data_IF_098756128680
#
_entry.id   IF_098756128680
#
_cell.length_a   1.000
_cell.length_b   1.000
_cell.length_c   1.000
_cell.angle_alpha   90.00
_cell.angle_beta   90.00
_cell.angle_gamma   90.00
#
_symmetry.space_group_name_H-M   'P 1'
#
loop_
_entity.id
_entity.type
_entity.pdbx_description
1 polymer ?
#
# COMPACT_ATOMS: atom_id res chain seq x y z
N UNK A 1 -0.14 -36.03 -3.12
CA UNK A 1 0.87 -35.60 -3.80
C UNK A 1 1.10 -34.02 -3.76
N UNK A 2 2.23 -33.62 -2.89
CA UNK A 2 3.21 -32.67 -1.90
C UNK A 2 3.73 -31.84 -3.11
N UNK A 3 2.72 -31.09 -3.61
CA UNK A 3 3.50 -29.53 -5.08
C UNK A 3 4.79 -29.36 -3.22
N UNK A 4 5.69 -29.53 -3.79
CA UNK A 4 6.74 -28.89 -3.06
C UNK A 4 7.01 -27.17 -4.19
N UNK A 5 6.79 -26.14 -3.64
CA UNK A 5 7.26 -24.87 -4.33
C UNK A 5 8.65 -24.84 -3.75
N UNK A 6 9.56 -25.48 -4.38
CA UNK A 6 11.11 -24.83 -4.21
C UNK A 6 11.30 -23.68 -4.50
N UNK A 7 11.41 -22.77 -3.90
CA UNK A 7 11.14 -21.10 -3.99
C UNK A 7 12.83 -20.94 -3.93
N UNK A 8 13.74 -20.48 -5.09
CA UNK A 8 15.30 -20.65 -4.58
C UNK A 8 15.12 -19.19 -3.91
N UNK A 9 15.82 -19.29 -2.70
CA UNK A 9 16.07 -18.23 -2.32
C UNK A 9 17.16 -17.45 -2.65
N UNK A 10 18.08 -18.12 -3.00
CA UNK A 10 19.56 -17.71 -3.48
C UNK A 10 18.89 -15.89 -4.77
N UNK A 11 18.48 -15.84 -5.67
CA UNK A 11 17.95 -14.80 -6.18
C UNK A 11 16.93 -13.66 -5.64
N UNK A 12 17.26 -12.63 -4.82
CA UNK A 12 16.78 -11.22 -4.88
C UNK A 12 16.43 -11.24 -6.09
N UNK A 13 15.02 -11.16 -6.59
CA UNK A 13 15.05 -10.14 -7.91
C UNK A 13 14.55 -8.86 -7.21
N UNK A 14 15.40 -7.71 -7.48
CA UNK A 14 15.57 -6.73 -7.26
C UNK A 14 14.24 -6.31 -7.92
N UNK A 15 13.01 -5.82 -6.84
CA UNK A 15 11.63 -5.02 -7.65
C UNK A 15 12.01 -3.48 -7.35
N UNK A 16 11.80 -2.91 -8.13
CA UNK A 16 11.94 -1.39 -8.09
C UNK A 16 10.88 -0.96 -7.35
N UNK A 17 10.62 -0.49 -6.40
CA UNK A 17 9.62 0.68 -5.35
C UNK A 17 8.83 1.27 -5.95
N UNK A 18 8.62 1.20 -7.21
CA UNK A 18 7.48 1.68 -8.17
C UNK A 18 7.60 1.08 -9.61
N UNK A 19 6.49 0.79 -10.13
CA UNK A 19 6.56 0.27 -11.94
C UNK A 19 5.39 1.17 -12.30
N UNK A 20 5.47 0.92 -13.78
CA UNK A 20 3.65 0.98 -14.59
C UNK A 20 3.41 -0.56 -14.78
N UNK A 21 2.22 -0.87 -14.20
CA UNK A 21 1.84 -2.17 -14.97
C UNK A 21 0.69 -1.96 -15.66
N UNK A 22 -0.38 -2.90 -16.67
CA UNK A 22 -1.20 -2.64 -17.41
C UNK A 22 -2.49 -3.17 -16.87
N UNK A 23 -3.25 -2.14 -15.69
CA UNK A 23 -4.49 -2.49 -15.35
C UNK A 23 -5.54 -1.23 -15.87
N UNK A 24 -6.76 -1.68 -15.52
CA UNK A 24 -7.73 -1.15 -16.40
C UNK A 24 -7.45 -0.21 -17.81
N UNK A 25 -7.53 -0.78 -18.57
CA UNK A 25 -7.01 -0.47 -20.01
C UNK A 25 -5.90 0.61 -20.24
N UNK A 26 -5.01 0.81 -18.36
CA UNK A 26 -4.26 1.87 -18.75
C UNK A 26 -3.00 1.47 -17.94
N UNK A 27 -2.12 2.37 -17.16
CA UNK A 27 -1.16 2.02 -16.48
C UNK A 27 -1.89 2.34 -14.85
N UNK A 28 -1.20 1.29 -14.17
CA UNK A 28 -1.41 1.90 -12.73
C UNK A 28 -0.40 2.16 -12.36
N UNK A 29 0.20 3.11 -11.81
CA UNK A 29 1.63 3.49 -11.03
C UNK A 29 1.47 2.82 -9.58
N UNK A 30 2.59 1.49 -9.45
CA UNK A 30 2.40 0.92 -8.47
C UNK A 30 3.92 1.36 -7.97
N UNK A 31 3.45 1.51 -6.69
CA UNK A 31 3.65 2.24 -5.26
C UNK A 31 4.26 0.26 -4.11
N UNK A 32 5.04 0.72 -4.18
CA UNK A 32 5.74 -0.69 -3.08
C UNK A 32 6.26 -0.76 -1.87
N UNK A 33 6.23 -1.34 -1.33
CA UNK A 33 6.17 -1.17 0.38
C UNK A 33 7.17 -2.70 0.66
N UNK A 34 8.65 -2.69 0.83
CA UNK A 34 8.91 -3.60 2.18
C UNK A 34 8.31 -3.79 2.85
N UNK A 35 8.46 -4.94 3.55
CA UNK A 35 8.43 -5.49 5.16
C UNK A 35 6.81 -6.23 5.69
N UNK A 36 6.79 -6.84 6.00
CA UNK A 36 5.32 -7.50 6.55
C UNK A 36 5.65 -8.66 7.69
N UNK A 37 4.57 -8.37 8.49
CA UNK A 37 4.42 -9.23 9.52
C UNK A 37 3.25 -10.39 9.15
N UNK A 38 2.65 -10.35 8.43
CA UNK A 38 1.65 -11.35 8.26
C UNK A 38 1.62 -12.53 7.82
N UNK A 39 2.68 -13.14 7.45
CA UNK A 39 3.47 -14.26 6.61
C UNK A 39 2.07 -15.10 6.16
N UNK A 40 1.28 -14.34 5.26
CA UNK A 40 0.36 -14.71 4.14
C UNK A 40 0.70 -16.01 3.54
N UNK A 41 -0.21 -17.18 3.38
CA UNK A 41 0.22 -18.21 2.60
C UNK A 41 0.38 -17.71 1.07
N UNK A 42 -0.70 -17.00 0.64
CA UNK A 42 -0.57 -16.96 -0.79
C UNK A 42 -0.27 -15.22 -1.07
N UNK A 43 0.80 -15.08 -0.48
CA UNK A 43 0.99 -13.53 -0.87
C UNK A 43 2.24 -13.32 -2.04
N UNK A 44 1.58 -12.63 -3.06
CA UNK A 44 2.06 -12.42 -4.52
C UNK A 44 2.95 -10.89 -3.73
N UNK A 45 2.86 -10.41 -2.50
CA UNK A 45 3.98 -9.85 -2.33
C UNK A 45 5.23 -10.05 -2.20
N UNK A 46 4.84 -11.67 -1.49
CA UNK A 46 6.33 -12.20 -0.97
C UNK A 46 7.97 -12.27 -1.71
N UNK A 47 8.06 -12.50 -3.19
CA UNK A 47 9.20 -12.29 -3.32
C UNK A 47 9.83 -10.68 -3.08
N UNK A 48 8.87 -9.45 -3.06
CA UNK A 48 9.46 -8.48 -2.73
C UNK A 48 9.65 -7.70 -1.34
N UNK A 49 8.14 -8.10 -0.76
CA UNK A 49 8.16 -7.72 0.80
C UNK A 49 8.70 -8.52 1.61
N UNK A 50 10.03 -8.66 1.46
CA UNK A 50 10.79 -9.21 2.35
C UNK A 50 10.36 -9.81 3.95
N UNK A 51 10.69 -10.99 4.76
CA UNK A 51 10.55 -11.64 5.64
C UNK A 51 11.62 -11.18 6.54
N UNK A 52 12.50 -10.23 6.38
CA UNK A 52 13.84 -10.60 7.01
C UNK A 52 14.37 -9.14 8.42
N UNK A 53 14.72 -10.09 9.37
CA UNK A 53 15.52 -9.05 10.41
C UNK A 53 16.62 -8.18 9.79
N UNK A 54 16.82 -8.23 8.72
CA UNK A 54 17.75 -7.29 8.41
C UNK A 54 16.79 -6.14 7.32
N UNK A 55 15.61 -6.34 6.73
CA UNK A 55 14.75 -4.92 6.17
C UNK A 55 14.20 -3.75 7.41
N UNK A 56 15.51 -3.76 8.48
CA UNK A 56 15.22 -2.85 9.47
C UNK A 56 15.15 -1.29 8.76
N UNK A 57 15.22 -0.96 7.67
CA UNK A 57 15.88 0.34 7.27
C UNK A 57 15.08 0.77 5.87
N UNK A 58 14.06 0.39 5.68
CA UNK A 58 13.17 1.26 4.42
C UNK A 58 12.30 2.17 5.13
N UNK A 59 13.34 3.08 5.77
CA UNK A 59 12.71 4.26 6.32
C UNK A 59 11.48 4.93 5.67
N UNK A 60 10.18 5.60 6.15
CA UNK A 60 9.63 6.77 5.74
C UNK A 60 10.26 7.28 4.42
N UNK A 61 11.33 7.94 5.10
CA UNK A 61 12.15 8.16 4.08
C UNK A 61 12.81 7.81 2.65
N UNK A 62 13.25 7.02 2.81
CA UNK A 62 13.34 6.08 1.15
C UNK A 62 12.42 5.74 0.78
N UNK A 63 10.81 6.12 1.24
CA UNK A 63 9.98 5.67 0.53
C UNK A 63 9.55 7.13 -0.22
N UNK A 64 10.25 8.15 0.69
CA UNK A 64 9.50 9.62 0.21
C UNK A 64 10.36 10.30 -0.87
N UNK A 65 11.85 9.56 -0.89
CA UNK A 65 13.12 9.75 -1.98
C UNK A 65 12.64 9.22 -3.34
N UNK A 66 11.76 8.58 -2.84
CA UNK A 66 10.91 7.35 -4.56
C UNK A 66 9.61 8.66 -5.19
N UNK A 67 9.51 9.63 -4.69
CA UNK A 67 8.30 10.21 -4.89
C UNK A 67 9.00 11.09 -5.82
N UNK A 68 10.33 11.71 -5.76
CA UNK A 68 11.06 12.60 -6.66
C UNK A 68 11.34 11.73 -7.48
N UNK A 69 11.67 10.51 -7.20
CA UNK A 69 12.42 9.54 -8.54
C UNK A 69 10.78 9.23 -9.35
N UNK A 70 9.88 9.23 -9.07
CA UNK A 70 8.83 8.97 -9.90
C UNK A 70 8.46 10.12 -10.37
N UNK A 71 8.17 11.31 -10.09
CA UNK A 71 8.02 12.49 -10.81
C UNK A 71 9.39 12.45 -12.12
N UNK A 72 10.67 12.53 -11.93
CA UNK A 72 11.74 12.45 -12.73
C UNK A 72 10.86 11.13 -14.07
N UNK A 73 10.70 10.36 -13.34
CA UNK A 73 10.57 9.26 -14.33
C UNK A 73 9.00 8.97 -14.99
N UNK A 74 7.83 9.72 -14.51
CA UNK A 74 6.99 10.19 -15.38
C UNK A 74 7.06 10.90 -16.51
N UNK A 75 8.09 12.08 -16.45
CA UNK A 75 8.67 12.99 -17.36
C UNK A 75 9.04 12.78 -18.52
N UNK A 76 9.92 11.18 -18.02
CA UNK A 76 10.85 10.93 -19.02
C UNK A 76 10.09 9.56 -19.50
N UNK A 77 9.40 8.30 -19.10
CA UNK A 77 8.59 7.70 -19.29
C UNK A 77 7.14 7.72 -20.22
N UNK A 78 6.75 8.62 -19.22
CA UNK A 78 5.13 8.80 -19.89
C UNK A 78 5.17 10.29 -20.66
N UNK A 79 5.70 10.91 -20.88
CA UNK A 79 5.73 12.12 -21.11
C UNK A 79 6.55 12.38 -22.69
N UNK A 80 7.60 11.49 -22.58
CA UNK A 80 8.00 11.94 -23.83
C UNK A 80 7.72 10.46 -24.81
N UNK A 81 7.21 9.58 -24.48
CA UNK A 81 7.17 8.34 -25.41
C UNK A 81 5.43 7.53 -25.29
N UNK A 82 4.66 8.44 -25.26
CA UNK A 82 3.28 8.76 -25.76
C UNK A 82 3.04 7.26 -25.15
N UNK A 83 3.02 6.89 -23.42
CA UNK A 83 2.53 5.32 -23.32
C UNK A 83 0.91 6.10 -23.30
N UNK A 84 0.21 4.88 -22.67
CA UNK A 84 -1.16 4.71 -21.94
C UNK A 84 -1.11 5.83 -20.46
N UNK A 85 -2.24 6.31 -20.64
CA UNK A 85 -2.80 7.25 -19.79
C UNK A 85 -2.78 6.10 -18.52
N UNK A 86 -2.00 7.14 -17.00
CA UNK A 86 -2.44 6.38 -15.80
C UNK A 86 -3.96 6.46 -15.53
N UNK A 87 -4.40 5.09 -14.91
CA UNK A 87 -5.78 4.87 -14.49
C UNK A 87 -5.84 5.10 -12.68
N UNK A 88 -4.92 4.77 -11.98
CA UNK A 88 -4.87 4.64 -10.75
C UNK A 88 -3.90 4.94 -10.21
N UNK A 89 -2.74 5.37 -9.22
CA UNK A 89 -2.02 5.28 -8.12
C UNK A 89 -2.24 4.15 -7.21
N UNK A 90 -1.31 2.65 -7.47
CA UNK A 90 -1.91 1.75 -6.21
C UNK A 90 -0.63 1.57 -5.52
N UNK A 91 -0.66 1.85 -3.90
CA UNK A 91 0.21 1.65 -2.98
C UNK A 91 -0.47 0.00 -2.75
N UNK A 92 1.37 -0.94 -2.74
CA UNK A 92 0.73 -2.12 -2.26
C UNK A 92 2.17 -2.46 -1.70
N UNK A 93 2.09 -4.14 -1.18
CA UNK A 93 3.54 -4.55 -1.20
C UNK A 93 3.28 -5.18 0.25
N UNK A 94 4.27 -4.89 1.04
CA UNK A 94 4.03 -5.31 2.85
C UNK A 94 2.91 -4.64 3.14
N UNK A 95 2.87 -4.94 4.49
CA UNK A 95 1.64 -4.47 5.58
C UNK A 95 2.10 -2.92 5.47
N UNK A 96 1.13 -1.97 4.51
CA UNK A 96 1.30 -0.87 4.63
C UNK A 96 1.27 0.29 5.65
N UNK A 97 -0.10 -0.31 6.36
CA UNK A 97 -0.61 0.10 7.84
C UNK A 97 0.00 -0.75 8.67
N UNK A 98 1.18 -1.06 8.70
CA UNK A 98 1.64 -1.31 9.80
C UNK A 98 1.97 -1.46 11.15
N UNK A 99 2.03 0.13 11.44
CA UNK A 99 2.87 0.74 12.96
C UNK A 99 1.90 2.32 12.02
N UNK A 100 2.21 3.17 13.27
CA UNK A 100 1.46 4.37 12.78
C UNK A 100 2.86 5.40 11.72
N UNK A 101 3.74 5.42 11.72
CA UNK A 101 4.66 6.48 11.20
C UNK A 101 4.25 5.77 9.24
N UNK A 102 4.11 4.05 9.29
CA UNK A 102 4.28 3.65 8.17
C UNK A 102 2.71 4.11 7.18
N UNK A 103 1.71 4.36 8.51
CA UNK A 103 0.32 4.31 7.85
C UNK A 103 0.35 5.85 7.64
N UNK A 104 1.39 7.20 8.42
CA UNK A 104 1.21 8.46 8.16
C UNK A 104 1.86 8.58 6.60
N UNK A 105 2.79 8.15 6.47
CA UNK A 105 4.18 8.10 5.39
C UNK A 105 2.99 7.35 4.23
N UNK A 106 2.24 6.27 4.45
CA UNK A 106 1.30 5.51 3.15
C UNK A 106 0.61 6.43 2.51
N UNK A 107 0.21 7.40 3.74
CA UNK A 107 -1.20 8.72 3.52
C UNK A 107 -0.30 9.40 2.58
N UNK A 108 0.75 10.15 3.00
CA UNK A 108 1.57 10.82 1.72
C UNK A 108 1.81 10.69 0.47
N UNK A 109 1.99 9.27 0.18
CA UNK A 109 2.22 8.83 -1.04
C UNK A 109 0.93 9.03 -1.51
N UNK A 110 -0.44 8.88 -1.23
CA UNK A 110 -1.20 9.21 -2.23
C UNK A 110 -1.64 10.66 -2.64
N UNK A 111 -0.49 11.55 -2.00
CA UNK A 111 -0.34 12.69 -2.87
C UNK A 111 0.20 13.02 -4.54
N UNK A 112 0.78 11.65 -4.73
CA UNK A 112 1.17 11.19 -6.15
C UNK A 112 0.25 11.30 -7.23
N UNK A 113 -0.85 11.68 -6.55
CA UNK A 113 -1.81 12.19 -7.68
C UNK A 113 -1.43 13.62 -8.43
N UNK A 114 -0.98 14.20 -7.29
CA UNK A 114 -0.72 15.81 -7.81
C UNK A 114 0.52 15.55 -9.20
N UNK A 115 1.16 14.59 -8.83
CA UNK A 115 2.63 14.25 -10.35
C UNK A 115 1.32 14.03 -11.46
N UNK A 116 0.52 12.70 -11.09
CA UNK A 116 -0.30 12.24 -12.39
C UNK A 116 -0.96 13.86 -13.24
N UNK A 117 -1.51 14.86 -12.38
CA UNK A 117 -2.08 15.98 -12.80
C UNK A 117 -1.23 16.87 -13.49
N UNK A 118 -0.10 17.22 -12.54
CA UNK A 118 0.63 18.53 -12.72
C UNK A 118 1.38 17.71 -14.14
N UNK A 119 1.87 16.37 -14.84
CA UNK A 119 1.87 15.77 -16.47
C UNK A 119 0.37 15.81 -16.81
N UNK A 120 -0.80 16.02 -16.65
CA UNK A 120 -1.77 15.58 -17.28
C UNK A 120 -1.69 14.22 -18.06
N UNK A 121 -1.01 13.35 -17.31
CA UNK A 121 -1.01 11.63 -17.88
C UNK A 121 -1.97 10.76 -17.23
N UNK A 122 -3.83 11.39 -16.35
CA UNK A 122 -4.18 10.24 -15.91
C UNK A 122 -5.02 10.45 -16.94
N UNK A 123 -5.39 8.87 -16.83
CA UNK A 123 -6.69 8.34 -17.81
C UNK A 123 -8.41 8.73 -17.35
N UNK A 124 -8.74 9.10 -16.00
CA UNK A 124 -9.94 9.58 -15.95
C UNK A 124 -9.72 11.58 -15.18
N UNK A 125 -10.88 11.65 -15.20
CA UNK A 125 -11.34 13.46 -14.85
C UNK A 125 -11.13 12.91 -13.26
N UNK A 126 -11.36 11.93 -12.50
CA UNK A 126 -11.36 11.60 -11.10
C UNK A 126 -9.95 10.38 -11.04
N UNK A 127 -9.02 10.57 -10.57
CA UNK A 127 -7.73 10.06 -9.94
C UNK A 127 -8.33 9.27 -8.76
N UNK A 128 -7.71 8.66 -8.90
CA UNK A 128 -7.38 7.52 -7.42
C UNK A 128 -5.92 7.08 -7.04
N UNK A 129 -5.80 7.15 -5.49
CA UNK A 129 -4.94 6.37 -5.08
C UNK A 129 -5.55 5.40 -4.17
N UNK A 130 -5.34 3.95 -4.37
CA UNK A 130 -5.38 2.84 -3.62
C UNK A 130 -4.39 2.48 -2.96
N UNK A 131 -4.49 2.26 -1.50
CA UNK A 131 -4.29 1.74 -0.33
C UNK A 131 -4.20 0.73 -0.39
N UNK A 132 -3.49 -0.83 -0.42
CA UNK A 132 -3.88 -2.04 -0.02
C UNK A 132 -3.19 -2.29 2.16
N UNK A 133 -4.37 -2.83 2.72
CA UNK A 133 -3.68 -2.41 3.60
C UNK A 133 -4.70 -4.38 4.24
N UNK A 134 -4.84 -4.96 5.43
CA UNK A 134 -5.06 -5.72 5.90
C UNK A 134 -6.13 -5.20 7.37
N UNK A 135 -5.74 -3.68 7.35
CA UNK A 135 -6.55 -3.48 8.46
C UNK A 135 -6.31 -3.69 10.37
N UNK A 136 -5.56 -4.38 10.29
CA UNK A 136 -4.81 -4.84 11.72
C UNK A 136 -4.44 -4.34 12.76
N UNK A 137 -3.53 -3.04 12.05
CA UNK A 137 -2.77 -1.92 12.85
C UNK A 137 -4.10 -0.91 13.36
N UNK A 138 -4.77 -0.51 12.72
CA UNK A 138 -6.52 0.32 13.77
C UNK A 138 -7.08 -0.61 14.56
N UNK A 139 -6.85 -1.96 14.53
CA UNK A 139 -7.65 -2.08 15.50
C UNK A 139 -7.10 -1.62 17.18
N UNK A 140 -5.57 -1.27 16.87
CA UNK A 140 -5.37 -1.17 18.14
C UNK A 140 -5.01 0.37 18.11
N UNK A 141 -5.22 1.43 17.49
CA UNK A 141 -5.34 2.78 17.78
C UNK A 141 -5.81 3.46 18.85
N UNK A 142 -4.98 4.67 19.67
CA UNK A 142 -6.50 5.30 20.81
C UNK A 142 -6.78 6.36 19.41
N UNK A 143 -7.38 6.98 20.51
CA UNK A 143 -8.55 8.50 19.73
C UNK A 143 -7.01 9.36 19.12
N UNK A 144 -5.89 9.45 19.82
CA UNK A 144 -4.88 10.82 19.30
C UNK A 144 -4.53 10.42 18.43
N UNK A 145 -4.21 9.04 18.22
CA UNK A 145 -3.59 8.35 16.57
C UNK A 145 -4.39 8.59 15.69
N UNK A 146 -5.94 8.13 16.04
CA UNK A 146 -6.95 8.27 15.41
C UNK A 146 -7.40 9.50 14.99
N UNK A 147 -7.40 10.82 15.68
CA UNK A 147 -7.34 12.43 14.97
C UNK A 147 -6.32 12.40 13.68
N UNK A 148 -5.09 11.94 14.34
CA UNK A 148 -3.94 12.16 13.57
C UNK A 148 -4.16 11.81 12.31
N UNK A 149 -4.43 10.68 12.09
CA UNK A 149 -4.85 9.68 10.64
C UNK A 149 -5.56 10.63 10.28
N UNK A 150 -7.18 11.27 10.56
CA UNK A 150 -7.98 11.78 10.58
C UNK A 150 -7.62 12.87 9.56
N UNK A 151 -6.75 13.61 10.78
CA UNK A 151 -6.46 15.24 10.27
C UNK A 151 -5.13 15.27 8.71
N UNK A 152 -4.38 14.19 8.91
CA UNK A 152 -3.29 13.76 7.61
C UNK A 152 -4.38 13.62 6.23
N UNK A 153 -4.96 12.48 6.39
CA UNK A 153 -6.20 12.19 5.05
C UNK A 153 -6.62 13.57 4.82
N UNK A 154 -6.93 14.50 5.59
CA UNK A 154 -7.77 16.05 5.43
C UNK A 154 -6.35 16.47 4.84
N UNK A 155 -5.31 16.87 5.51
CA UNK A 155 -4.52 17.52 4.42
C UNK A 155 -3.86 17.23 3.15
N UNK A 156 -3.86 15.75 3.30
CA UNK A 156 -3.71 15.14 1.75
C UNK A 156 -4.52 15.32 0.64
N UNK A 157 -6.12 15.20 1.15
CA UNK A 157 -7.15 15.86 -0.16
C UNK A 157 -6.99 16.93 -0.36
N UNK A 158 -6.94 18.28 0.59
CA UNK A 158 -6.55 19.67 0.74
C UNK A 158 -5.62 19.78 -0.39
N UNK A 159 -4.74 18.91 -0.86
CA UNK A 159 -3.36 18.84 -1.64
C UNK A 159 -3.80 18.70 -3.07
N UNK A 160 -4.25 17.15 -2.92
CA UNK A 160 -5.07 16.82 -4.50
C UNK A 160 -6.30 17.69 -4.68
N UNK A 161 -6.60 17.51 -5.77
CA UNK A 161 -7.54 18.51 -6.31
C UNK A 161 -8.93 17.62 -5.82
N UNK A 162 -10.04 18.34 -5.63
CA UNK A 162 -11.10 18.54 -4.56
C UNK A 162 -12.03 17.01 -5.16
N UNK A 163 -12.02 16.80 -6.40
CA UNK A 163 -12.42 15.62 -6.72
C UNK A 163 -11.75 14.20 -6.82
N UNK A 164 -10.42 14.59 -6.58
CA UNK A 164 -9.56 12.87 -6.49
C UNK A 164 -10.26 12.19 -5.35
N UNK A 165 -9.29 11.05 -5.41
CA UNK A 165 -10.18 10.23 -4.26
C UNK A 165 -8.73 9.22 -3.71
N UNK A 166 -9.13 9.29 -2.66
CA UNK A 166 -8.14 8.24 -1.98
C UNK A 166 -8.82 6.75 -1.34
N UNK A 167 -8.59 5.73 -1.52
CA UNK A 167 -9.44 4.83 -1.46
C UNK A 167 -8.31 3.54 -0.71
N UNK A 168 -9.07 3.12 0.41
CA UNK A 168 -8.53 1.96 1.31
C UNK A 168 -9.20 0.77 0.53
N UNK A 169 -8.31 -0.41 0.28
CA UNK A 169 -8.91 -1.63 -0.14
C UNK A 169 -8.34 -2.27 0.78
N UNK A 170 -9.30 -3.15 1.33
CA UNK A 170 -9.07 -3.93 2.80
C UNK A 170 -8.92 -5.50 2.23
N UNK A 171 -7.99 -5.92 2.40
CA UNK A 171 -7.97 -7.73 2.29
C UNK A 171 -7.71 -8.25 3.46
N UNK A 172 -8.86 -9.14 4.05
CA UNK A 172 -8.97 -10.06 4.61
C UNK A 172 -8.19 -11.46 4.80
N UNK A 173 -6.79 -11.29 5.09
CA UNK A 173 -5.53 -12.76 5.24
C UNK A 173 -5.67 -13.11 6.60
N UNK A 174 -5.58 -14.57 5.92
CA UNK A 174 -5.53 -14.88 7.40
C UNK A 174 -3.68 -16.08 7.66
N UNK A 175 -3.22 -15.22 8.53
CA UNK A 175 -1.83 -15.52 8.68
C UNK A 175 -1.15 -17.20 8.89
N UNK A 176 -0.41 -17.43 7.96
CA UNK A 176 0.62 -19.06 7.91
C UNK A 176 1.87 -18.83 8.95
N UNK A 177 1.23 -19.22 10.23
CA UNK A 177 2.41 -19.81 11.34
C UNK A 177 2.09 -21.14 11.28
N UNK A 178 2.81 -22.32 11.45
CA UNK A 178 2.81 -23.71 11.65
C UNK A 178 2.05 -23.73 12.81
N UNK A 179 1.57 -22.67 13.79
CA UNK A 179 0.68 -22.90 14.56
C UNK A 179 -0.74 -22.10 14.29
N UNK A 180 -0.97 -21.23 13.28
CA UNK A 180 -2.15 -20.82 13.24
C UNK A 180 -3.28 -21.76 12.20
N UNK A 181 -2.35 -22.42 11.50
CA UNK A 181 -3.16 -23.65 10.49
C UNK A 181 -3.94 -24.42 11.22
N UNK A 182 -3.00 -24.52 12.91
CA UNK A 182 -3.86 -26.33 13.44
C UNK A 182 -4.38 -25.27 15.16
N UNK A 183 -4.44 -23.91 15.34
CA UNK A 183 -5.21 -23.03 16.23
C UNK A 183 -6.22 -22.22 15.87
N UNK A 184 -7.61 -22.68 16.02
CA UNK A 184 -8.78 -22.04 15.71
C UNK A 184 -8.86 -20.62 16.41
N UNK A 185 -8.47 -20.72 17.59
CA UNK A 185 -8.17 -19.81 18.37
C UNK A 185 -7.20 -17.76 18.08
N UNK A 186 -6.34 -18.88 17.43
CA UNK A 186 -5.20 -17.87 16.55
C UNK A 186 -6.25 -17.16 15.37
N UNK A 187 -6.73 -17.82 14.44
CA UNK A 187 -7.12 -17.67 13.54
C UNK A 187 -8.56 -16.80 13.74
N UNK A 188 -9.59 -16.81 15.00
CA UNK A 188 -10.12 -15.79 15.18
C UNK A 188 -9.77 -14.58 16.05
N UNK A 189 -8.57 -14.72 15.89
CA UNK A 189 -8.15 -13.68 16.95
C UNK A 189 -7.88 -12.49 15.88
N UNK A 190 -6.92 -12.99 14.56
CA UNK A 190 -6.55 -12.03 13.67
C UNK A 190 -7.80 -11.83 12.98
N UNK A 191 -8.76 -12.20 12.52
CA UNK A 191 -9.89 -12.05 11.96
C UNK A 191 -10.66 -11.42 12.71
N UNK A 192 -10.73 -11.05 13.82
CA UNK A 192 -11.62 -10.27 15.01
C UNK A 192 -10.42 -9.17 15.10
N UNK A 193 -9.32 -8.99 14.68
CA UNK A 193 -8.22 -7.73 14.69
C UNK A 193 -8.22 -7.02 13.42
N UNK A 194 -8.49 -7.81 12.74
CA UNK A 194 -8.37 -6.62 10.80
C UNK A 194 -10.14 -6.63 10.56
N UNK A 195 -11.27 -6.93 11.36
CA UNK A 195 -12.60 -6.43 11.54
C UNK A 195 -12.75 -5.12 12.58
N UNK A 196 -12.33 -5.55 13.70
CA UNK A 196 -12.57 -4.30 14.23
C UNK A 196 -11.41 -3.34 13.98
N UNK A 197 -10.28 -3.24 13.21
CA UNK A 197 -9.74 -2.12 12.46
C UNK A 197 -10.39 -1.78 11.54
N UNK A 198 -11.30 -2.85 10.59
CA UNK A 198 -11.73 -2.16 9.35
C UNK A 198 -13.43 -1.35 9.76
N UNK A 199 -13.76 -1.63 10.74
CA UNK A 199 -14.42 -0.57 11.38
C UNK A 199 -14.32 0.57 12.18
N UNK A 200 -12.91 0.60 12.38
CA UNK A 200 -12.35 1.49 13.13
C UNK A 200 -11.97 2.63 11.97
N UNK A 201 -11.04 2.17 11.00
CA UNK A 201 -10.86 2.90 9.68
C UNK A 201 -11.92 3.33 8.83
N UNK A 202 -13.17 2.97 8.73
CA UNK A 202 -14.72 3.34 8.88
C UNK A 202 -15.25 4.30 9.08
N UNK A 203 -14.80 4.38 10.60
CA UNK A 203 -15.23 5.69 11.49
C UNK A 203 -14.40 6.63 10.89
N UNK A 204 -13.19 6.57 10.91
CA UNK A 204 -12.20 7.77 10.13
C UNK A 204 -12.48 8.01 8.85
N UNK A 205 -12.83 7.58 7.97
CA UNK A 205 -13.52 8.06 7.12
C UNK A 205 -14.88 7.91 6.79
N UNK A 206 -15.78 8.45 7.46
CA UNK A 206 -17.23 8.91 7.75
C UNK A 206 -17.04 10.17 8.21
N UNK A 207 -15.74 10.87 9.26
CA UNK A 207 -15.88 12.11 9.50
C UNK A 207 -15.07 12.75 8.75
N UNK A 208 -14.61 12.43 7.44
CA UNK A 208 -14.01 13.27 5.99
C UNK A 208 -14.87 13.52 5.03
#
# INVERSE_FOLDING_TARGET
MFFKFHFNEKKAVFVEPWELNDEGGGFALILRYCGCQLRCPLCYARRYAWFSEDCKLHHADWVMKQLSNIERALRVKVVKRKPRKITWVRIQGGELCLNFERTMATIDFAAALTVIRKYNVGKFYVSRAIIQTNGVFFSRIDEKMFRKIENKLIDVLKRIENHDRIIFEISFKTPVNKVTMWNPKAFSMTLKAQVAGFKKLLGIVKNI
#
